data_IF_194945386149
#
_entry.id   IF_194945386149
#
_cell.length_a   1.000
_cell.length_b   1.000
_cell.length_c   1.000
_cell.angle_alpha   90.00
_cell.angle_beta   90.00
_cell.angle_gamma   90.00
#
_symmetry.space_group_name_H-M   'P 1'
#
loop_
_entity.id
_entity.type
_entity.pdbx_description
1 polymer ?
#
# COMPACT_ATOMS: atom_id res chain seq x y z
N UNK A 1 -35.81 42.06 11.92
CA UNK A 1 -37.24 41.62 11.68
C UNK A 1 -36.86 41.43 10.52
N UNK A 2 -37.78 40.09 10.42
CA UNK A 2 -37.86 38.33 9.24
C UNK A 2 -36.39 37.71 9.64
N UNK A 3 -36.97 36.42 11.08
CA UNK A 3 -37.47 35.87 11.11
C UNK A 3 -37.88 34.50 10.11
N UNK A 4 -38.01 33.14 10.94
CA UNK A 4 -38.07 32.22 10.42
C UNK A 4 -37.70 31.71 8.89
N UNK A 5 -37.61 30.21 9.05
CA UNK A 5 -37.83 29.22 8.17
C UNK A 5 -36.89 27.99 8.58
N UNK A 6 -36.89 27.54 10.12
CA UNK A 6 -36.53 26.27 10.49
C UNK A 6 -37.45 25.29 10.40
N UNK A 7 -37.93 24.78 9.94
CA UNK A 7 -39.05 23.50 9.62
C UNK A 7 -38.72 22.78 8.98
N UNK A 8 -38.37 21.47 10.04
CA UNK A 8 -39.30 20.75 10.02
C UNK A 8 -39.35 19.30 9.11
N UNK A 9 -38.14 18.83 8.94
CA UNK A 9 -38.17 17.58 7.99
C UNK A 9 -36.99 16.69 8.61
N UNK A 10 -37.32 16.04 10.42
CA UNK A 10 -36.83 15.30 10.81
C UNK A 10 -37.91 14.11 11.25
N UNK A 11 -38.08 13.44 10.40
CA UNK A 11 -39.31 12.51 10.94
C UNK A 11 -39.33 11.35 9.46
N UNK A 12 -39.52 10.54 9.35
CA UNK A 12 -39.84 8.80 8.23
C UNK A 12 -37.91 8.53 7.58
N UNK A 13 -37.27 7.68 8.63
CA UNK A 13 -36.90 6.61 7.59
C UNK A 13 -36.48 5.79 8.89
N UNK A 14 -37.98 5.15 9.23
CA UNK A 14 -38.08 3.62 9.75
C UNK A 14 -38.84 2.58 9.51
N UNK A 15 -38.87 1.90 8.45
CA UNK A 15 -39.83 0.96 7.92
C UNK A 15 -38.86 0.12 6.81
N UNK A 16 -38.52 -0.57 6.86
CA UNK A 16 -38.50 -1.95 5.81
C UNK A 16 -37.18 -2.57 6.33
N UNK A 17 -37.98 -3.99 7.51
CA UNK A 17 -38.17 -5.34 6.89
C UNK A 17 -36.92 -5.80 7.28
N UNK A 18 -37.03 -7.07 8.09
CA UNK A 18 -35.62 -8.33 7.68
C UNK A 18 -36.26 -9.34 6.40
N UNK A 19 -34.54 -9.44 5.76
CA UNK A 19 -34.79 -10.32 4.88
C UNK A 19 -34.08 -11.96 5.26
N UNK A 20 -34.68 -12.41 5.61
CA UNK A 20 -33.51 -13.68 5.97
C UNK A 20 -32.81 -14.46 4.73
N UNK A 21 -31.69 -15.24 5.05
CA UNK A 21 -31.22 -15.45 3.97
C UNK A 21 -31.26 -17.36 4.14
N UNK A 22 -31.67 -16.89 2.68
CA UNK A 22 -31.99 -18.41 2.31
C UNK A 22 -31.38 -19.61 2.04
N UNK A 23 -31.20 -20.29 2.57
CA UNK A 23 -29.95 -21.57 2.64
C UNK A 23 -30.37 -22.80 1.36
N UNK A 24 -29.24 -22.92 0.09
CA UNK A 24 -29.27 -23.66 -0.74
C UNK A 24 -28.38 -24.22 -0.77
N UNK A 25 -27.56 -25.68 -0.15
CA UNK A 25 -26.82 -25.84 -0.75
C UNK A 25 -26.70 -26.79 -2.18
N UNK A 26 -25.95 -27.14 -2.94
CA UNK A 26 -26.11 -27.60 -3.74
C UNK A 26 -24.43 -28.12 -4.41
N UNK A 27 -23.91 -28.95 -3.49
CA UNK A 27 -22.44 -29.64 -4.30
C UNK A 27 -23.18 -30.20 -5.12
N UNK A 28 -21.82 -30.14 -6.33
CA UNK A 28 -21.70 -30.92 -7.81
C UNK A 28 -20.21 -30.85 -8.12
N UNK A 29 -19.64 -32.18 -7.40
CA UNK A 29 -18.19 -32.22 -8.02
C UNK A 29 -18.14 -32.67 -9.65
N UNK A 30 -17.60 -32.22 -10.07
CA UNK A 30 -16.97 -32.80 -11.41
C UNK A 30 -15.47 -32.80 -11.41
N UNK A 31 -15.13 -34.02 -11.89
CA UNK A 31 -13.87 -34.61 -11.34
C UNK A 31 -12.75 -33.58 -12.21
N UNK A 32 -11.42 -33.59 -11.35
CA UNK A 32 -10.35 -32.92 -12.16
C UNK A 32 -9.74 -34.37 -12.16
N UNK A 33 -9.73 -34.46 -13.39
CA UNK A 33 -8.81 -35.77 -14.08
C UNK A 33 -7.26 -34.74 -14.14
N UNK A 34 -6.55 -34.55 -13.69
CA UNK A 34 -4.93 -34.80 -13.69
C UNK A 34 -4.43 -35.62 -14.62
N UNK A 35 -4.16 -34.48 -15.26
CA UNK A 35 -2.69 -35.42 -16.67
C UNK A 35 -1.75 -35.50 -16.07
N UNK A 36 -1.28 -36.73 -15.70
CA UNK A 36 0.07 -36.99 -15.22
C UNK A 36 0.88 -36.27 -16.64
N UNK A 37 1.59 -35.59 -15.95
CA UNK A 37 3.07 -34.71 -16.70
C UNK A 37 4.11 -35.87 -16.90
N UNK A 38 4.86 -36.50 -18.02
CA UNK A 38 5.57 -37.00 -17.44
C UNK A 38 7.08 -36.86 -17.47
N UNK A 39 7.46 -37.55 -16.48
CA UNK A 39 8.07 -37.78 -15.75
C UNK A 39 9.48 -37.64 -16.23
N UNK A 40 10.83 -36.61 -16.37
CA UNK A 40 11.62 -36.85 -17.04
C UNK A 40 12.68 -37.32 -16.51
N UNK A 41 13.11 -38.76 -17.67
CA UNK A 41 14.29 -39.74 -17.79
C UNK A 41 15.22 -39.18 -17.25
N UNK A 42 15.90 -39.68 -15.66
CA UNK A 42 17.05 -39.46 -14.99
C UNK A 42 18.18 -39.73 -16.20
N UNK A 43 19.21 -39.02 -16.86
CA UNK A 43 19.96 -39.10 -17.34
C UNK A 43 21.70 -38.98 -16.82
N UNK A 44 22.02 -40.48 -16.82
CA UNK A 44 23.37 -41.04 -16.08
C UNK A 44 24.07 -40.28 -16.35
N UNK A 45 24.46 -39.82 -15.07
CA UNK A 45 25.75 -38.80 -14.52
C UNK A 45 26.75 -39.96 -14.98
N UNK A 46 27.86 -39.57 -16.10
CA UNK A 46 28.75 -40.12 -16.38
C UNK A 46 30.13 -39.68 -15.33
N UNK A 47 30.77 -40.28 -14.30
CA UNK A 47 32.08 -40.32 -13.60
C UNK A 47 32.96 -40.01 -14.25
N UNK A 48 33.35 -38.83 -13.82
CA UNK A 48 34.60 -38.33 -14.04
C UNK A 48 35.68 -38.08 -13.13
N UNK A 49 36.34 -38.81 -12.38
CA UNK A 49 36.98 -38.83 -11.20
C UNK A 49 38.43 -37.86 -11.02
N UNK A 50 38.71 -36.94 -10.86
CA UNK A 50 39.69 -36.28 -10.45
C UNK A 50 40.54 -36.60 -9.33
N UNK A 51 41.31 -37.66 -9.01
CA UNK A 51 42.65 -37.58 -7.94
C UNK A 51 42.89 -36.30 -7.74
N UNK A 52 42.26 -35.53 -6.91
CA UNK A 52 43.19 -34.54 -5.78
C UNK A 52 43.03 -35.06 -4.39
N UNK A 53 43.67 -35.37 -3.82
CA UNK A 53 43.94 -35.21 -2.44
C UNK A 53 42.89 -33.66 -2.06
N UNK A 54 41.73 -33.60 -0.93
CA UNK A 54 41.29 -32.18 -0.85
C UNK A 54 42.07 -32.11 0.53
N UNK A 55 42.52 -30.94 1.11
CA UNK A 55 43.43 -30.63 1.68
C UNK A 55 42.23 -30.46 2.63
N UNK A 56 42.17 -30.40 4.34
CA UNK A 56 41.21 -29.33 4.54
C UNK A 56 40.93 -28.01 4.79
N UNK A 57 40.82 -27.50 3.65
CA UNK A 57 40.75 -26.16 3.93
C UNK A 57 39.41 -25.84 4.98
N UNK A 58 39.55 -25.26 6.29
CA UNK A 58 38.50 -25.59 7.14
C UNK A 58 37.88 -24.24 6.30
N UNK A 59 36.23 -24.52 5.40
CA UNK A 59 35.29 -23.51 5.24
C UNK A 59 34.51 -22.80 6.58
N UNK A 60 35.61 -21.97 6.82
CA UNK A 60 34.97 -21.50 7.35
C UNK A 60 34.07 -20.37 7.22
N UNK A 61 33.09 -20.80 6.84
CA UNK A 61 31.38 -19.94 6.34
C UNK A 61 31.51 -19.23 8.09
N UNK A 62 32.11 -18.05 6.78
CA UNK A 62 31.81 -16.77 8.14
C UNK A 62 29.90 -16.82 8.45
N UNK A 63 29.98 -17.21 9.48
CA UNK A 63 28.43 -16.75 10.23
C UNK A 63 28.40 -15.24 10.01
N UNK A 64 27.93 -14.54 8.62
CA UNK A 64 27.44 -13.85 8.88
C UNK A 64 26.60 -13.34 10.02
N UNK A 65 27.15 -12.69 10.82
CA UNK A 65 25.99 -12.22 12.22
C UNK A 65 25.33 -10.90 11.56
N UNK A 66 24.28 -11.45 11.48
CA UNK A 66 22.63 -10.48 11.22
C UNK A 66 22.77 -9.65 11.83
N UNK A 67 23.05 -8.67 11.35
CA UNK A 67 23.45 -7.01 12.45
C UNK A 67 22.36 -6.84 12.16
N UNK A 68 21.54 -6.99 12.93
CA UNK A 68 20.22 -6.34 12.94
C UNK A 68 20.20 -4.88 13.39
N UNK A 69 19.58 -4.06 12.47
CA UNK A 69 19.51 -2.74 12.79
C UNK A 69 18.26 -1.78 13.60
N UNK A 70 18.52 -1.32 14.82
CA UNK A 70 17.16 -0.80 15.17
C UNK A 70 17.72 0.84 15.03
N UNK A 71 18.25 1.23 14.66
CA UNK A 71 17.79 2.74 13.87
C UNK A 71 17.75 2.63 12.25
N UNK A 72 16.30 3.48 12.03
CA UNK A 72 15.47 3.45 10.58
C UNK A 72 16.64 4.01 9.51
N UNK A 73 17.43 4.69 10.29
CA UNK A 73 17.79 5.51 9.10
C UNK A 73 19.37 4.91 8.86
N UNK A 74 20.11 4.32 9.97
CA UNK A 74 20.86 3.37 9.53
C UNK A 74 20.57 2.20 8.77
N UNK A 75 19.63 1.03 8.99
CA UNK A 75 18.67 0.40 8.33
C UNK A 75 18.30 0.67 6.94
N UNK A 76 17.70 2.23 6.62
CA UNK A 76 18.00 2.93 5.41
C UNK A 76 18.65 2.66 4.27
N UNK A 77 19.84 3.04 5.05
CA UNK A 77 21.19 3.83 4.50
C UNK A 77 21.94 2.20 3.85
N UNK A 78 21.83 0.99 4.71
CA UNK A 78 22.43 -0.19 4.95
C UNK A 78 21.03 -0.88 3.03
N UNK A 79 19.62 -1.28 3.27
CA UNK A 79 19.00 -1.55 2.80
C UNK A 79 18.78 -0.90 1.25
N UNK A 80 18.79 0.55 1.14
CA UNK A 80 18.99 1.56 -0.13
C UNK A 80 17.16 1.34 0.14
N UNK A 81 16.77 0.51 -1.01
CA UNK A 81 15.03 0.53 -1.21
C UNK A 81 14.42 -0.89 -0.53
N UNK A 82 13.42 -0.56 -0.04
CA UNK A 82 12.33 -1.86 0.65
C UNK A 82 11.04 -0.56 0.89
N UNK A 83 9.89 -1.48 0.00
CA UNK A 83 8.67 -1.09 0.77
C UNK A 83 7.89 -0.76 1.77
N UNK A 84 8.30 -2.21 2.24
CA UNK A 84 7.91 -2.37 3.92
C UNK A 84 9.21 -2.86 4.59
N UNK A 85 10.01 -2.25 6.11
CA UNK A 85 11.15 -2.69 6.61
C UNK A 85 10.58 -4.33 6.96
N UNK A 86 11.87 -5.34 7.30
CA UNK A 86 11.85 -6.61 6.93
C UNK A 86 12.88 -6.98 8.30
N UNK A 87 12.87 -8.21 8.32
CA UNK A 87 13.16 -8.77 9.57
C UNK A 87 14.74 -8.56 10.07
N UNK A 88 15.40 -7.82 9.00
CA UNK A 88 16.53 -7.31 9.48
C UNK A 88 16.39 -5.91 10.13
N UNK A 89 15.03 -5.46 10.74
CA UNK A 89 14.98 -4.11 11.21
C UNK A 89 14.52 -4.98 12.61
N UNK A 90 15.05 -4.15 13.42
CA UNK A 90 14.94 -4.69 14.87
C UNK A 90 14.37 -3.86 16.24
N UNK A 91 13.75 -2.46 15.22
CA UNK A 91 13.24 -0.91 16.31
C UNK A 91 11.50 -1.48 16.49
N UNK A 92 10.97 -0.86 17.00
CA UNK A 92 9.51 -0.30 16.99
C UNK A 92 8.65 -0.34 15.56
N UNK A 93 8.32 -1.01 15.40
CA UNK A 93 7.41 -1.02 13.27
C UNK A 93 7.27 0.20 13.39
N UNK A 94 6.32 1.50 13.77
CA UNK A 94 6.45 2.45 13.94
C UNK A 94 7.55 3.18 14.61
N UNK A 95 8.42 3.56 14.82
CA UNK A 95 9.90 4.26 15.35
C UNK A 95 9.06 5.73 15.60
N UNK A 96 8.78 6.33 16.95
CA UNK A 96 8.58 7.48 17.55
C UNK A 96 9.24 8.61 16.96
N UNK A 97 10.56 8.73 16.87
CA UNK A 97 11.15 9.67 15.78
C UNK A 97 10.88 9.90 14.06
N UNK A 98 10.44 8.89 13.79
CA UNK A 98 9.47 9.23 12.32
C UNK A 98 8.36 9.65 12.62
N UNK A 99 7.27 9.34 13.84
CA UNK A 99 6.52 10.24 13.90
C UNK A 99 6.39 11.73 14.26
N UNK A 100 7.51 11.79 14.89
CA UNK A 100 8.02 13.12 15.22
C UNK A 100 7.91 14.06 14.30
N UNK A 101 9.35 13.24 13.47
CA UNK A 101 9.79 13.97 12.09
C UNK A 101 8.57 14.02 11.14
N UNK A 102 7.94 13.70 10.97
CA UNK A 102 6.04 13.24 9.78
C UNK A 102 5.21 14.87 10.18
N UNK A 103 5.28 14.90 11.76
CA UNK A 103 4.21 15.58 12.27
C UNK A 103 5.13 17.21 11.97
N UNK A 104 6.48 17.10 12.12
CA UNK A 104 7.38 17.97 11.85
C UNK A 104 7.19 19.02 10.32
N UNK A 105 7.10 17.72 9.45
CA UNK A 105 7.18 18.19 7.62
C UNK A 105 5.54 18.43 7.48
N UNK A 106 4.61 18.55 8.31
CA UNK A 106 3.36 18.37 8.06
C UNK A 106 3.00 19.74 8.02
N UNK A 107 1.58 20.35 7.44
CA UNK A 107 1.63 22.22 6.99
C UNK A 107 1.09 22.53 7.90
N UNK A 108 0.52 21.48 9.16
CA UNK A 108 0.18 22.61 10.48
C UNK A 108 1.02 21.56 11.59
N UNK A 109 2.15 21.63 12.03
CA UNK A 109 2.52 21.40 13.55
C UNK A 109 2.31 21.55 14.57
N UNK A 110 2.03 20.47 15.41
CA UNK A 110 1.49 20.35 17.23
C UNK A 110 1.08 19.22 17.78
N UNK A 111 0.22 18.77 18.79
CA UNK A 111 0.30 18.38 19.20
C UNK A 111 0.24 16.88 18.40
N UNK A 112 0.91 15.88 18.45
CA UNK A 112 0.61 14.56 18.01
C UNK A 112 -0.51 14.27 18.30
N UNK A 113 -1.52 13.46 17.60
CA UNK A 113 -2.44 13.12 17.64
C UNK A 113 -2.34 11.71 17.95
N UNK A 114 -2.95 10.94 19.03
CA UNK A 114 -3.04 9.88 19.15
C UNK A 114 -3.08 8.45 17.90
N UNK A 115 -3.47 8.61 17.51
CA UNK A 115 -4.31 8.26 16.11
C UNK A 115 -3.33 8.16 14.49
N UNK A 116 -2.51 8.68 14.57
CA UNK A 116 -1.47 9.03 13.58
C UNK A 116 -0.24 8.37 13.59
N UNK A 117 0.64 7.26 14.88
CA UNK A 117 1.19 6.50 14.88
C UNK A 117 0.70 5.41 13.89
N UNK A 118 -0.78 4.98 14.13
CA UNK A 118 -1.57 3.84 13.93
C UNK A 118 -1.91 3.85 12.25
N UNK A 119 -1.87 4.84 11.65
CA UNK A 119 -2.25 5.55 9.92
C UNK A 119 -1.00 5.43 9.31
N UNK A 120 0.41 5.73 10.12
CA UNK A 120 1.51 5.35 9.35
C UNK A 120 1.83 4.11 8.86
N UNK A 121 2.90 4.55 7.66
CA UNK A 121 3.42 3.73 7.30
C UNK A 121 4.93 4.58 7.00
N UNK A 122 6.00 3.81 7.05
CA UNK A 122 7.50 4.02 7.17
C UNK A 122 7.88 3.25 5.40
N UNK A 123 8.83 3.54 5.15
CA UNK A 123 10.06 2.98 3.92
C UNK A 123 11.20 3.43 3.55
N UNK A 124 12.42 2.73 2.81
CA UNK A 124 13.60 3.26 2.68
C UNK A 124 13.10 3.59 1.22
N UNK A 125 13.29 4.51 0.80
CA UNK A 125 13.77 4.64 -0.58
C UNK A 125 15.81 5.47 -1.02
N UNK A 126 15.86 5.06 -1.66
CA UNK A 126 17.61 5.83 -2.03
C UNK A 126 17.67 5.71 -0.47
N UNK A 127 18.43 5.11 0.26
CA UNK A 127 18.85 4.83 1.60
C UNK A 127 18.32 5.91 2.32
N UNK A 128 17.44 6.70 2.33
CA UNK A 128 16.60 7.21 2.84
C UNK A 128 15.00 6.96 3.65
N UNK A 129 15.08 7.60 4.78
CA UNK A 129 13.60 7.15 5.49
C UNK A 129 12.45 8.12 4.65
N UNK A 130 11.52 7.30 4.23
CA UNK A 130 10.28 8.49 3.80
C UNK A 130 9.09 7.85 4.61
N UNK A 131 7.86 8.72 5.11
CA UNK A 131 6.64 8.41 5.65
C UNK A 131 5.48 9.03 5.21
N UNK A 132 4.34 7.99 4.95
CA UNK A 132 3.35 8.73 4.97
C UNK A 132 2.20 8.32 5.92
N UNK A 133 1.02 9.36 6.20
CA UNK A 133 -0.20 8.53 6.76
C UNK A 133 -1.42 8.78 6.39
N UNK A 134 -2.37 7.61 6.18
CA UNK A 134 -3.58 7.34 5.74
C UNK A 134 -4.67 8.34 6.46
N UNK A 135 -4.91 9.67 5.98
CA UNK A 135 -5.58 10.59 5.85
C UNK A 135 -6.94 11.11 4.70
N UNK A 136 -7.16 12.32 4.13
CA UNK A 136 -7.87 12.45 3.48
C UNK A 136 -8.09 11.92 1.82
N UNK A 137 -8.33 10.69 1.66
CA UNK A 137 -7.86 9.99 0.68
C UNK A 137 -6.98 9.81 0.59
N UNK A 138 -5.71 9.95 1.09
CA UNK A 138 -4.25 9.28 0.72
C UNK A 138 -3.85 7.82 0.96
N UNK A 139 -3.61 6.44 -0.21
CA UNK A 139 -3.03 5.43 -0.08
C UNK A 139 -2.07 5.22 0.29
N UNK A 140 -1.03 5.06 1.10
CA UNK A 140 0.23 4.76 1.92
C UNK A 140 0.37 3.59 1.31
N UNK A 141 -0.46 2.64 0.74
CA UNK A 141 -0.31 1.00 0.76
C UNK A 141 -0.83 0.58 -0.98
N UNK A 142 -1.25 1.56 -1.16
CA UNK A 142 -1.16 1.29 -3.23
C UNK A 142 -0.97 1.48 -4.10
N UNK A 143 -0.41 1.31 -5.07
CA UNK A 143 0.11 1.83 -6.24
C UNK A 143 -0.29 2.46 -6.69
N UNK A 144 0.12 3.63 -7.55
CA UNK A 144 -0.53 4.67 -8.44
C UNK A 144 -0.88 4.22 -9.60
N UNK A 145 -2.61 4.66 -10.03
CA UNK A 145 -2.96 4.37 -10.71
C UNK A 145 -2.41 5.22 -12.18
N UNK A 146 -1.96 5.12 -12.84
CA UNK A 146 -1.52 5.53 -14.05
C UNK A 146 -2.80 5.42 -14.94
N UNK A 147 -3.63 5.12 -15.15
CA UNK A 147 -4.88 4.95 -16.12
C UNK A 147 -5.30 6.46 -16.47
N UNK A 148 -5.03 6.66 -17.91
CA UNK A 148 -5.83 7.42 -18.69
C UNK A 148 -7.73 7.67 -18.67
N UNK A 149 -7.68 6.96 -17.84
CA UNK A 149 -9.14 6.62 -17.91
C UNK A 149 -10.06 6.51 -16.88
N UNK A 150 -11.10 6.99 -16.54
CA UNK A 150 -11.67 6.62 -15.23
C UNK A 150 -12.41 5.03 -15.16
N UNK A 151 -12.40 4.90 -14.15
CA UNK A 151 -12.96 2.92 -13.90
C UNK A 151 -14.35 3.55 -13.77
N UNK A 152 -14.90 2.17 -14.25
CA UNK A 152 -16.65 2.26 -14.15
C UNK A 152 -16.82 2.45 -13.06
N UNK A 153 -16.32 2.48 -11.85
CA UNK A 153 -16.71 2.87 -10.72
C UNK A 153 -16.96 4.11 -10.29
N UNK A 154 -15.98 4.80 -11.08
CA UNK A 154 -16.09 6.54 -10.83
C UNK A 154 -16.48 6.97 -11.85
N UNK A 155 -17.00 6.14 -13.09
CA UNK A 155 -18.26 6.78 -14.34
C UNK A 155 -19.76 6.42 -13.74
N UNK A 156 -20.32 5.50 -12.68
CA UNK A 156 -21.46 4.70 -12.19
C UNK A 156 -21.71 6.09 -11.11
N UNK A 157 -21.07 6.14 -10.29
CA UNK A 157 -20.92 7.14 -9.40
C UNK A 157 -21.11 8.55 -9.91
N UNK A 158 -20.16 8.75 -10.66
CA UNK A 158 -20.93 10.30 -11.67
C UNK A 158 -22.12 10.54 -11.99
N UNK A 159 -22.18 9.39 -12.78
CA UNK A 159 -23.98 9.61 -13.68
C UNK A 159 -24.94 9.73 -12.26
N UNK A 160 -24.82 8.51 -10.93
CA UNK A 160 -25.44 9.04 -10.17
C UNK A 160 -25.71 10.28 -9.45
N UNK A 161 -24.60 11.00 -8.96
CA UNK A 161 -24.25 11.93 -8.18
C UNK A 161 -23.62 13.20 -9.05
N UNK A 162 -24.07 13.79 -10.38
CA UNK A 162 -23.61 14.67 -11.21
C UNK A 162 -22.58 15.90 -10.52
N UNK A 163 -23.12 16.27 -8.79
CA UNK A 163 -22.82 17.33 -8.09
C UNK A 163 -21.80 16.49 -7.19
N UNK A 164 -21.22 15.55 -7.54
CA UNK A 164 -20.39 14.60 -6.50
C UNK A 164 -19.03 15.16 -6.66
N UNK A 165 -18.09 15.79 -5.94
CA UNK A 165 -16.80 16.65 -6.04
C UNK A 165 -15.98 15.96 -6.12
N UNK A 166 -15.04 16.22 -7.28
CA UNK A 166 -13.61 16.19 -7.76
C UNK A 166 -12.85 15.27 -6.80
N UNK A 167 -13.02 13.73 -6.43
CA UNK A 167 -12.30 13.16 -5.91
C UNK A 167 -11.14 12.56 -6.55
N UNK A 168 -10.05 12.99 -5.95
CA UNK A 168 -8.24 12.47 -6.64
C UNK A 168 -9.38 10.95 -6.43
N UNK A 169 -9.26 10.47 -7.35
CA UNK A 169 -9.25 8.73 -7.51
C UNK A 169 -8.04 8.28 -6.17
N UNK A 170 -8.37 7.90 -5.47
CA UNK A 170 -7.22 7.39 -3.74
C UNK A 170 -5.80 7.36 -4.69
N UNK A 171 -5.49 6.25 -5.64
CA UNK A 171 -4.63 6.41 -6.54
C UNK A 171 -3.85 6.86 -7.66
N UNK A 172 -5.05 7.69 -8.13
CA UNK A 172 -4.40 8.13 -9.48
C UNK A 172 -3.94 9.32 -9.57
N UNK A 173 -2.80 8.97 -10.46
CA UNK A 173 -2.07 10.15 -10.55
C UNK A 173 -2.71 11.39 -11.59
N UNK A 174 -3.80 11.33 -11.58
CA UNK A 174 -4.47 12.76 -12.47
C UNK A 174 -5.56 12.80 -11.48
N UNK A 175 -6.41 14.02 -11.24
CA UNK A 175 -7.32 14.86 -11.11
C UNK A 175 -8.85 14.12 -12.08
N UNK A 176 -9.67 14.17 -11.43
CA UNK A 176 -10.79 13.56 -11.79
C UNK A 176 -12.33 14.70 -11.57
N UNK A 177 -13.01 15.27 -12.45
CA UNK A 177 -13.93 15.43 -12.05
C UNK A 177 -15.42 14.99 -12.49
N UNK A 178 -16.50 15.52 -12.07
CA UNK A 178 -17.57 15.06 -12.36
C UNK A 178 -18.35 16.05 -13.17
N UNK A 179 -18.54 16.30 -14.65
CA UNK A 179 -19.37 17.33 -15.27
C UNK A 179 -20.82 16.78 -16.12
N UNK A 180 -21.80 17.17 -15.48
CA UNK A 180 -22.76 17.05 -16.24
C UNK A 180 -22.98 14.96 -16.07
N UNK A 181 -22.72 14.40 -15.17
CA UNK A 181 -23.12 13.01 -14.85
C UNK A 181 -21.75 12.77 -15.62
N UNK A 182 -20.93 13.27 -15.95
CA UNK A 182 -19.93 12.92 -17.47
C UNK A 182 -18.52 12.77 -16.43
N UNK A 183 -17.82 11.51 -16.17
CA UNK A 183 -16.29 11.84 -15.62
C UNK A 183 -15.12 12.51 -16.85
N UNK A 184 -14.42 13.55 -16.43
CA UNK A 184 -13.60 14.12 -17.00
C UNK A 184 -12.12 14.20 -16.42
N UNK A 185 -11.18 14.26 -17.10
CA UNK A 185 -10.12 14.08 -16.26
C UNK A 185 -9.02 15.19 -16.58
N UNK A 186 -8.83 15.68 -15.27
CA UNK A 186 -8.35 17.17 -15.34
C UNK A 186 -6.72 16.87 -15.54
N UNK A 187 -5.87 17.85 -14.69
CA UNK A 187 -4.33 17.91 -14.91
C UNK A 187 -3.97 16.47 -14.00
N UNK A 188 -2.40 16.05 -14.56
CA UNK A 188 -1.91 15.08 -13.95
C UNK A 188 -1.27 15.67 -12.44
N UNK A 189 -1.45 15.45 -11.49
CA UNK A 189 -0.98 16.31 -9.81
C UNK A 189 0.30 15.31 -9.45
N UNK A 190 0.32 14.12 -9.83
CA UNK A 190 1.81 13.81 -9.07
C UNK A 190 2.03 12.38 -10.26
N UNK A 191 3.13 11.96 -10.15
CA UNK A 191 3.77 10.96 -10.59
C UNK A 191 3.87 9.38 -10.08
N UNK A 192 4.14 8.21 -10.59
CA UNK A 192 4.65 7.15 -9.69
C UNK A 192 5.92 7.18 -9.37
N UNK A 193 6.28 7.03 -8.05
CA UNK A 193 7.57 6.99 -7.65
C UNK A 193 8.11 5.44 -8.77
N UNK A 194 9.54 5.31 -7.89
CA UNK A 194 10.43 3.97 -8.79
C UNK A 194 9.92 2.65 -8.09
N UNK A 195 8.89 2.78 -7.18
CA UNK A 195 8.25 1.56 -6.75
C UNK A 195 7.05 1.47 -7.27
N UNK A 196 6.89 2.95 -7.64
CA UNK A 196 4.75 2.57 -8.20
C UNK A 196 4.04 3.17 -7.26
N UNK A 197 4.38 4.10 -6.04
CA UNK A 197 3.42 4.72 -5.42
C UNK A 197 3.52 5.64 -6.24
N UNK A 198 2.08 6.86 -5.60
CA UNK A 198 2.41 8.26 -5.96
C UNK A 198 3.47 8.87 -5.15
N UNK A 199 4.32 9.74 -6.08
CA UNK A 199 5.49 10.54 -5.16
C UNK A 199 5.26 11.07 -3.97
N UNK A 200 4.01 12.23 -4.56
CA UNK A 200 3.96 13.38 -3.51
C UNK A 200 3.29 13.10 -2.06
N UNK A 201 2.85 11.71 -1.88
CA UNK A 201 2.13 11.64 -0.19
C UNK A 201 3.44 10.96 0.32
N UNK A 202 4.64 10.87 -0.02
CA UNK A 202 5.67 10.25 0.53
C UNK A 202 6.51 11.69 1.16
N UNK A 203 6.63 11.42 2.60
CA UNK A 203 7.74 12.67 3.05
C UNK A 203 9.04 12.25 3.95
N UNK A 204 10.27 13.07 3.41
CA UNK A 204 11.23 12.53 3.62
C UNK A 204 11.78 13.24 5.13
N UNK A 205 11.95 12.30 5.75
CA UNK A 205 12.34 12.25 7.24
C UNK A 205 13.59 12.31 7.72
N UNK A 206 13.92 13.52 7.73
CA UNK A 206 14.85 13.85 8.29
C UNK A 206 15.50 13.10 9.36
N UNK A 207 17.33 13.06 9.69
CA UNK A 207 17.73 12.33 11.13
C UNK A 207 17.68 13.39 11.68
N UNK A 208 16.92 12.95 12.96
CA UNK A 208 17.03 14.25 13.99
C UNK A 208 18.22 14.77 14.67
#
# INVERSE_FOLDING_TARGET
MRAMHITLLLLLCLLTACGTPDTTDQASGAGLTATELPVPTQVEAQDLTPTATPTPVTSQAAATVAIGYTDPWDYCAAVKTIDVPDERYLGESMPHAIVVGFNETSEAPGEIPEWLPRTMSWRCMQGKVYACSVGANLPCDEKANTSQEPSEAAKEACKQNPDFLTVKQKSSIYSWNCVNGTMQRGPQWTEADAAGFLADIWYEIKRP
#
